data_IF_952692615348
#
_entry.id   IF_952692615348
#
_cell.length_a   1.000
_cell.length_b   1.000
_cell.length_c   1.000
_cell.angle_alpha   90.00
_cell.angle_beta   90.00
_cell.angle_gamma   90.00
#
_symmetry.space_group_name_H-M   'P 1'
#
loop_
_entity.id
_entity.type
_entity.pdbx_description
1 polymer ?
#
# COMPACT_ATOMS: atom_id res chain seq x y z
N UNK A 1 1.51 16.15 7.83
CA UNK A 1 -0.10 16.37 7.17
C UNK A 1 -0.92 14.79 7.14
N UNK A 2 -1.74 14.69 8.04
CA UNK A 2 -2.32 13.29 8.27
C UNK A 2 -2.69 12.55 7.17
N UNK A 3 -2.31 11.08 6.65
CA UNK A 3 -2.03 10.26 5.69
C UNK A 3 -3.45 10.63 4.85
N UNK A 4 -4.15 10.17 5.71
CA UNK A 4 -5.41 10.12 5.03
C UNK A 4 -6.05 11.78 4.75
N UNK A 5 -5.65 12.40 4.14
CA UNK A 5 -5.82 13.31 3.43
C UNK A 5 -4.76 14.03 2.41
N UNK A 6 -4.02 12.80 1.80
CA UNK A 6 -3.27 12.92 1.03
C UNK A 6 -3.79 12.98 -0.28
N UNK A 7 -5.23 12.01 -0.19
CA UNK A 7 -5.69 11.78 -1.63
C UNK A 7 -7.33 12.29 -1.44
N UNK A 8 -7.66 13.01 -2.39
CA UNK A 8 -9.13 13.42 -2.35
C UNK A 8 -10.10 12.24 -2.54
N UNK A 9 -11.46 12.40 -2.64
CA UNK A 9 -12.20 11.30 -3.23
C UNK A 9 -12.41 10.77 -4.42
N UNK A 10 -11.60 12.16 -5.40
CA UNK A 10 -11.61 11.59 -6.93
C UNK A 10 -10.05 10.77 -7.50
N UNK A 11 -9.49 10.99 -6.63
CA UNK A 11 -7.95 10.45 -6.17
C UNK A 11 -7.76 9.28 -6.49
N UNK A 12 -8.37 8.65 -5.28
CA UNK A 12 -8.63 7.96 -4.45
C UNK A 12 -10.00 6.26 -5.71
N UNK A 13 -10.56 6.84 -6.14
CA UNK A 13 -11.31 6.60 -6.89
C UNK A 13 -10.36 6.20 -8.03
N UNK A 14 -9.75 6.96 -8.88
CA UNK A 14 -8.54 6.80 -9.87
C UNK A 14 -7.86 5.32 -9.17
N UNK A 15 -7.28 5.92 -8.38
CA UNK A 15 -6.11 4.45 -7.56
C UNK A 15 -7.05 3.44 -7.66
N UNK A 16 -8.12 3.21 -6.89
CA UNK A 16 -8.96 1.99 -7.16
C UNK A 16 -9.31 1.60 -8.43
N UNK A 17 -9.22 2.09 -9.10
CA UNK A 17 -9.78 2.00 -11.01
C UNK A 17 -8.46 1.33 -11.80
N UNK A 18 -7.17 1.96 -11.31
CA UNK A 18 -5.97 1.52 -11.53
C UNK A 18 -5.39 -0.09 -11.10
N UNK A 19 -5.59 0.31 -9.81
CA UNK A 19 -5.68 -1.15 -9.02
C UNK A 19 -6.26 -2.29 -9.64
N UNK A 20 -7.80 -2.35 -9.72
CA UNK A 20 -8.72 -3.29 -10.34
C UNK A 20 -8.08 -3.66 -11.99
N UNK A 21 -7.90 -2.56 -12.59
CA UNK A 21 -7.23 -2.67 -13.86
C UNK A 21 -6.32 -3.84 -13.77
N UNK A 22 -5.58 -3.42 -13.06
CA UNK A 22 -3.86 -3.96 -12.73
C UNK A 22 -3.94 -5.57 -12.28
N UNK A 23 -5.33 -5.90 -11.89
CA UNK A 23 -5.48 -7.27 -10.90
C UNK A 23 -6.45 -7.86 -11.85
N UNK A 24 -7.11 -7.38 -12.94
CA UNK A 24 -7.90 -8.31 -14.18
C UNK A 24 -6.81 -8.67 -15.11
N UNK A 25 -5.66 -7.93 -15.20
CA UNK A 25 -4.46 -8.41 -16.05
C UNK A 25 -3.15 -9.28 -15.47
N UNK A 26 -3.60 -9.29 -14.00
CA UNK A 26 -2.50 -10.16 -12.77
C UNK A 26 -3.45 -10.56 -11.78
N UNK A 27 -2.59 -12.33 -11.60
CA UNK A 27 -3.49 -12.98 -10.72
C UNK A 27 -2.67 -12.40 -9.48
N UNK A 28 -1.72 -11.06 -9.17
CA UNK A 28 -1.70 -10.32 -8.00
C UNK A 28 -2.42 -9.43 -7.05
N UNK A 29 -2.54 -9.95 -5.80
CA UNK A 29 -3.08 -8.70 -5.22
C UNK A 29 -2.22 -7.38 -4.82
N UNK A 30 -2.67 -6.72 -4.97
CA UNK A 30 -2.59 -4.98 -4.95
C UNK A 30 -3.19 -4.34 -3.21
N UNK A 31 -1.84 -4.02 -2.39
CA UNK A 31 -2.63 -3.38 -1.24
C UNK A 31 -1.69 -1.94 -1.26
N UNK A 32 -1.95 -1.23 -0.84
CA UNK A 32 -1.82 0.13 -0.55
C UNK A 32 -1.87 0.62 0.83
N UNK A 33 -0.82 0.90 1.34
CA UNK A 33 -0.67 1.05 2.74
C UNK A 33 0.12 2.84 3.23
N UNK A 34 -0.96 3.50 4.41
CA UNK A 34 -0.08 4.89 4.04
C UNK A 34 -0.41 4.97 5.40
N UNK A 35 0.94 5.83 5.83
CA UNK A 35 1.15 5.80 7.37
C UNK A 35 2.21 7.34 7.59
N UNK A 36 1.19 8.26 8.52
CA UNK A 36 1.72 9.62 8.80
C UNK A 36 2.90 9.74 8.99
N UNK A 37 3.73 8.63 10.05
CA UNK A 37 4.73 8.90 10.33
C UNK A 37 5.33 7.82 10.67
N UNK A 38 6.91 6.88 9.90
CA UNK A 38 7.26 5.92 10.12
C UNK A 38 8.40 6.08 11.53
N UNK A 39 8.57 5.39 12.52
CA UNK A 39 9.55 5.44 13.32
C UNK A 39 10.59 4.69 13.76
N UNK A 40 10.28 3.76 12.31
CA UNK A 40 12.02 2.69 12.39
C UNK A 40 12.23 2.43 10.54
N UNK A 41 12.98 1.91 10.70
CA UNK A 41 13.28 1.73 8.99
C UNK A 41 12.02 1.64 8.15
N UNK A 42 11.94 2.33 6.60
CA UNK A 42 10.06 1.99 5.94
C UNK A 42 10.86 0.81 5.63
N UNK A 43 11.92 0.31 5.30
CA UNK A 43 11.74 -1.38 4.59
C UNK A 43 11.35 -2.50 5.79
N UNK A 44 11.89 -2.39 6.92
CA UNK A 44 11.28 -2.95 8.23
C UNK A 44 9.77 -2.48 8.38
N UNK A 45 9.84 -1.62 8.41
CA UNK A 45 7.88 -1.46 9.17
C UNK A 45 7.41 -1.83 7.72
N UNK A 46 7.20 -1.96 6.49
CA UNK A 46 6.84 -2.53 5.49
C UNK A 46 6.76 -3.81 5.56
N UNK A 47 8.05 -4.32 6.08
CA UNK A 47 7.77 -5.88 6.15
C UNK A 47 6.97 -6.45 7.32
N UNK A 48 7.10 -5.36 8.26
CA UNK A 48 5.96 -6.19 9.08
C UNK A 48 4.85 -5.69 9.37
N UNK A 49 4.29 -4.67 8.20
CA UNK A 49 2.58 -4.16 7.85
C UNK A 49 2.67 -5.60 6.93
N UNK A 50 3.36 -6.38 5.80
CA UNK A 50 3.25 -7.14 5.09
C UNK A 50 3.09 -8.48 5.64
N UNK A 51 3.62 -8.80 6.70
CA UNK A 51 3.45 -10.07 7.70
C UNK A 51 1.97 -10.04 8.17
N UNK A 52 1.61 -8.77 8.75
CA UNK A 52 0.68 -8.21 9.83
C UNK A 52 -0.45 -8.24 8.95
N UNK A 53 -0.76 -8.20 7.40
CA UNK A 53 -1.82 -7.88 6.75
C UNK A 53 -2.23 -9.36 5.94
N UNK A 54 -1.21 -10.37 6.11
CA UNK A 54 -0.61 -11.39 5.53
C UNK A 54 -1.22 -11.29 4.05
N UNK A 55 -0.06 -10.51 3.48
CA UNK A 55 -0.31 -10.05 1.97
C UNK A 55 0.37 -11.26 1.42
N UNK A 56 1.39 -11.86 1.97
CA UNK A 56 2.50 -13.29 1.30
C UNK A 56 1.30 -14.97 1.17
N UNK A 57 -0.19 -14.24 1.77
CA UNK A 57 -0.92 -15.84 2.34
C UNK A 57 -1.83 -15.61 1.06
N UNK A 58 -1.15 -15.17 -0.30
CA UNK A 58 -1.87 -15.26 -1.40
C UNK A 58 -1.82 -16.61 -2.00
N UNK A 59 -2.67 -17.62 -2.65
CA UNK A 59 -1.92 -18.83 -3.40
C UNK A 59 -0.59 -18.74 -4.58
N UNK A 60 -0.26 -17.51 -4.95
CA UNK A 60 0.06 -17.48 -6.04
C UNK A 60 1.41 -16.99 -5.21
N UNK A 61 1.04 -16.25 -3.94
CA UNK A 61 2.52 -15.52 -2.91
C UNK A 61 3.01 -14.01 -4.20
N UNK A 62 2.20 -13.55 -4.87
CA UNK A 62 2.36 -12.19 -5.61
C UNK A 62 1.66 -11.24 -5.08
N UNK A 63 1.31 -11.20 -4.09
CA UNK A 63 1.17 -10.13 -2.88
C UNK A 63 1.97 -9.08 -3.29
N UNK A 64 1.47 -7.36 -3.69
CA UNK A 64 2.54 -6.50 -3.78
C UNK A 64 1.80 -5.45 -2.88
N UNK A 65 2.57 -4.83 -1.72
CA UNK A 65 2.35 -3.82 -1.02
C UNK A 65 3.07 -2.47 -1.17
N UNK A 66 2.40 -1.30 -1.74
CA UNK A 66 3.01 -0.24 -1.58
C UNK A 66 2.83 0.43 -0.63
N UNK A 67 4.08 0.59 -0.12
CA UNK A 67 3.95 1.45 1.97
C UNK A 67 4.45 3.13 1.28
N UNK A 68 3.94 4.18 2.06
CA UNK A 68 4.15 5.15 1.81
C UNK A 68 3.66 6.12 3.26
N UNK A 69 5.23 6.61 3.77
CA UNK A 69 5.09 7.46 4.91
C UNK A 69 4.90 8.86 3.91
N UNK A 70 4.27 9.84 4.83
CA UNK A 70 3.82 11.25 4.79
C UNK A 70 4.74 12.15 5.10
N UNK A 71 4.61 11.70 6.18
CA UNK A 71 5.52 12.97 7.27
C UNK A 71 7.00 12.66 7.21
N UNK A 72 7.47 11.79 6.60
CA UNK A 72 9.08 11.55 6.50
C UNK A 72 9.59 11.75 5.20
N UNK A 73 9.03 13.03 4.67
CA UNK A 73 10.19 13.70 3.55
C UNK A 73 11.25 14.30 3.87
N UNK A 74 12.28 13.48 3.83
CA UNK A 74 13.46 13.75 3.66
C UNK A 74 13.94 13.63 2.71
#
# INVERSE_FOLDING_TARGET
MPAENLFNKSELDEIYSAIRASEKNSSGEIRIFLEDHCATSVLDRAAYIFDKLEIKNTQLRNGVLIYLAVDDHR
#
